data_IF_508024404079
#
_entry.id   IF_508024404079
#
_cell.length_a   1.000
_cell.length_b   1.000
_cell.length_c   1.000
_cell.angle_alpha   90.00
_cell.angle_beta   90.00
_cell.angle_gamma   90.00
#
_symmetry.space_group_name_H-M   'P 1'
#
loop_
_entity.id
_entity.type
_entity.pdbx_description
1 polymer ?
#
# COMPACT_ATOMS: atom_id res chain seq x y z
N UNK A 1 -2.88 -16.18 5.12
CA UNK A 1 -3.24 -17.65 4.61
C UNK A 1 -2.27 -17.88 3.61
N UNK A 2 -1.97 -18.73 3.38
CA UNK A 2 -0.98 -19.56 2.31
C UNK A 2 -2.13 -19.77 0.85
N UNK A 3 -2.29 -19.19 -0.29
CA UNK A 3 -3.28 -19.57 -1.22
C UNK A 3 -2.26 -20.46 -2.56
N UNK A 4 -1.10 -20.20 -2.36
CA UNK A 4 -0.54 -21.03 -3.63
C UNK A 4 1.01 -21.25 -2.92
N UNK A 5 1.51 -22.57 -3.25
CA UNK A 5 2.82 -22.82 -3.01
C UNK A 5 3.52 -23.53 -4.11
N UNK A 6 4.65 -22.92 -4.61
CA UNK A 6 5.20 -23.61 -5.51
C UNK A 6 6.59 -24.14 -5.01
N UNK A 7 6.75 -24.91 -5.13
CA UNK A 7 8.57 -25.80 -4.27
C UNK A 7 9.11 -25.58 -5.93
N UNK A 8 10.75 -25.12 -5.93
CA UNK A 8 11.54 -24.63 -6.82
C UNK A 8 12.56 -26.19 -6.40
N UNK A 9 13.07 -26.27 -7.37
CA UNK A 9 14.26 -27.36 -7.48
C UNK A 9 15.57 -27.45 -6.89
N UNK A 10 15.43 -25.99 -6.27
CA UNK A 10 16.78 -25.03 -5.50
C UNK A 10 16.50 -25.60 -3.58
N UNK A 11 15.46 -26.19 -3.77
CA UNK A 11 14.41 -26.59 -2.25
C UNK A 11 14.18 -25.29 -1.43
N UNK A 12 13.64 -24.00 -2.63
CA UNK A 12 12.75 -22.75 -2.04
C UNK A 12 11.59 -22.97 -2.43
N UNK A 13 10.95 -22.38 -2.02
CA UNK A 13 8.99 -22.10 -2.44
C UNK A 13 9.14 -20.69 -2.99
N UNK A 14 8.05 -20.39 -3.75
CA UNK A 14 7.38 -19.27 -4.20
C UNK A 14 5.96 -19.28 -3.21
N UNK A 15 5.50 -18.48 -2.44
CA UNK A 15 4.71 -18.34 -1.75
C UNK A 15 3.22 -17.22 -1.78
N UNK A 16 2.39 -17.22 -2.49
CA UNK A 16 1.28 -16.62 -2.01
C UNK A 16 0.40 -16.30 -1.23
N UNK A 17 0.72 -15.38 -0.46
CA UNK A 17 0.00 -14.87 1.34
C UNK A 17 -0.92 -13.70 0.64
N UNK A 18 -2.39 -14.23 1.23
CA UNK A 18 -3.48 -13.51 1.70
C UNK A 18 -3.51 -13.47 3.03
N UNK A 19 -3.78 -11.54 3.54
CA UNK A 19 -4.06 -11.02 4.72
C UNK A 19 -5.84 -11.76 5.02
N UNK A 20 -5.77 -12.03 6.43
CA UNK A 20 -6.87 -12.42 6.42
C UNK A 20 -7.79 -11.67 7.78
N UNK A 21 -6.74 -11.11 8.39
CA UNK A 21 -7.49 -9.87 9.34
C UNK A 21 -6.07 -9.41 9.74
N UNK A 22 -6.68 -8.26 10.60
CA UNK A 22 -5.71 -7.47 11.48
C UNK A 22 -5.72 -7.93 12.86
N UNK A 23 -4.68 -8.17 13.00
CA UNK A 23 -3.71 -8.85 14.49
C UNK A 23 -3.28 -7.98 15.15
N UNK A 24 -3.32 -7.64 16.75
CA UNK A 24 -2.19 -7.34 17.47
C UNK A 24 -0.98 -8.43 17.86
N UNK A 25 -0.03 -8.11 18.15
CA UNK A 25 1.12 -9.36 18.67
C UNK A 25 0.93 -9.05 20.11
N UNK A 26 0.54 -9.78 21.14
CA UNK A 26 0.49 -9.22 22.33
C UNK A 26 2.33 -9.36 22.88
N UNK A 27 2.14 -10.56 22.65
CA UNK A 27 3.65 -11.39 23.27
C UNK A 27 4.28 -12.52 21.77
N UNK A 28 6.12 -12.83 22.13
CA UNK A 28 6.27 -13.49 21.42
C UNK A 28 6.55 -15.17 22.65
N UNK A 29 5.97 -15.93 22.27
CA UNK A 29 5.99 -17.23 23.21
C UNK A 29 6.79 -18.24 22.88
N UNK A 30 7.77 -17.50 21.87
CA UNK A 30 8.36 -18.76 20.96
C UNK A 30 9.34 -18.13 19.65
N UNK A 31 10.82 -17.94 19.75
CA UNK A 31 11.58 -17.07 19.40
C UNK A 31 12.03 -17.93 17.93
N UNK A 32 12.78 -19.61 18.47
CA UNK A 32 13.30 -20.26 17.28
C UNK A 32 12.62 -21.77 17.32
N UNK A 33 12.80 -22.63 15.91
CA UNK A 33 13.50 -22.09 14.86
C UNK A 33 12.85 -21.02 13.65
N UNK A 34 11.20 -21.16 14.22
CA UNK A 34 10.14 -19.66 13.56
C UNK A 34 9.78 -18.75 14.81
N UNK A 35 9.64 -17.53 14.78
CA UNK A 35 8.58 -16.77 15.90
C UNK A 35 6.82 -17.19 16.10
N UNK A 36 6.53 -18.01 16.96
CA UNK A 36 5.00 -17.60 17.76
C UNK A 36 4.61 -16.77 17.94
N UNK A 37 3.56 -16.14 18.04
CA UNK A 37 3.00 -15.09 19.10
C UNK A 37 1.79 -15.50 19.22
N UNK A 38 1.31 -15.12 20.59
CA UNK A 38 -0.04 -14.84 21.00
C UNK A 38 -0.76 -13.13 20.30
N UNK A 39 -1.76 -13.57 19.53
CA UNK A 39 -1.98 -12.62 19.09
C UNK A 39 -3.45 -12.36 19.66
N UNK A 40 -4.11 -11.24 19.47
CA UNK A 40 -5.58 -10.43 19.52
C UNK A 40 -5.90 -9.79 18.44
N UNK A 41 -6.74 -10.48 17.46
CA UNK A 41 -7.64 -10.25 16.68
C UNK A 41 -8.08 -8.40 16.84
N UNK A 42 -8.27 -7.88 15.65
CA UNK A 42 -8.45 -6.53 15.63
C UNK A 42 -9.51 -6.32 14.26
N UNK A 43 -11.03 -5.33 14.57
CA UNK A 43 -11.66 -5.22 14.11
C UNK A 43 -11.80 -3.57 13.44
N UNK A 44 -11.69 -3.35 11.67
CA UNK A 44 -11.83 -1.77 11.58
C UNK A 44 -13.09 -1.32 12.17
N UNK A 45 -13.00 0.13 12.23
CA UNK A 45 -14.48 0.84 12.59
C UNK A 45 -14.60 1.72 11.69
N UNK A 46 -16.43 1.82 11.15
CA UNK A 46 -16.48 3.14 10.40
C UNK A 46 -17.37 4.06 11.72
N UNK A 47 -16.73 5.83 11.39
CA UNK A 47 -17.05 6.37 12.25
C UNK A 47 -17.92 7.59 10.80
N UNK A 48 -17.73 7.68 9.70
CA UNK A 48 -18.39 8.48 9.18
C UNK A 48 -19.30 7.96 8.15
N UNK A 49 -21.17 8.18 7.63
CA UNK A 49 -21.66 8.15 7.04
C UNK A 49 -21.49 7.89 5.60
N UNK A 50 -22.04 6.57 4.65
CA UNK A 50 -21.21 6.42 3.46
C UNK A 50 -21.34 7.52 2.52
N UNK A 51 -22.14 8.33 2.38
CA UNK A 51 -21.61 9.93 1.73
C UNK A 51 -20.69 10.58 1.84
N UNK A 52 -20.33 10.57 3.44
CA UNK A 52 -19.38 11.55 3.61
C UNK A 52 -18.49 10.94 3.51
N UNK A 53 -17.79 9.81 3.74
CA UNK A 53 -16.92 8.55 2.72
C UNK A 53 -16.53 8.95 1.42
N UNK A 54 -17.30 8.37 0.88
CA UNK A 54 -17.35 8.55 -0.72
C UNK A 54 -16.03 9.91 -1.69
N UNK A 55 -16.13 10.70 -1.17
CA UNK A 55 -15.07 11.73 -1.80
C UNK A 55 -13.93 11.59 -1.01
N UNK A 56 -13.35 10.92 0.17
CA UNK A 56 -12.48 10.08 0.56
C UNK A 56 -11.83 8.83 -0.29
N UNK A 57 -13.08 8.38 -0.96
CA UNK A 57 -12.12 7.44 -1.20
C UNK A 57 -12.33 7.47 -3.18
N UNK A 58 -12.58 8.41 -3.48
CA UNK A 58 -12.47 9.23 -4.91
C UNK A 58 -11.05 9.63 -5.11
N UNK A 59 -10.86 10.18 -3.90
CA UNK A 59 -9.73 11.33 -3.94
C UNK A 59 -8.14 10.00 -3.62
N UNK A 60 -8.26 9.13 -2.82
CA UNK A 60 -7.28 7.71 -2.79
C UNK A 60 -7.31 7.34 -4.41
N UNK A 61 -8.54 7.00 -4.80
CA UNK A 61 -8.23 5.95 -6.07
C UNK A 61 -7.73 7.31 -7.60
N UNK A 62 -8.28 8.83 -7.56
CA UNK A 62 -7.89 9.69 -8.13
C UNK A 62 -6.18 9.77 -8.15
N UNK A 63 -5.44 9.86 -6.75
CA UNK A 63 -4.10 10.11 -6.38
C UNK A 63 -3.54 8.76 -6.87
N UNK A 64 -4.42 7.52 -6.42
CA UNK A 64 -3.22 6.19 -6.58
C UNK A 64 -3.10 6.20 -8.68
N UNK A 65 -4.13 6.82 -9.59
CA UNK A 65 -3.69 6.80 -10.53
C UNK A 65 -3.13 7.60 -10.63
N UNK A 66 -2.70 8.95 -10.54
CA UNK A 66 -1.81 9.80 -10.72
C UNK A 66 -0.55 9.34 -10.49
N UNK A 67 -0.36 8.60 -8.98
CA UNK A 67 1.39 8.18 -8.46
C UNK A 67 1.41 7.05 -10.21
N UNK A 68 0.11 6.28 -10.36
CA UNK A 68 0.63 5.59 -11.55
C UNK A 68 1.20 6.42 -12.83
N UNK A 69 0.42 7.16 -13.10
CA UNK A 69 0.93 8.02 -14.55
C UNK A 69 2.52 8.72 -13.99
N UNK A 70 2.43 9.44 -12.84
CA UNK A 70 4.02 9.61 -12.52
C UNK A 70 5.21 8.68 -12.13
N UNK A 71 4.58 6.89 -12.68
CA UNK A 71 5.96 5.93 -13.15
C UNK A 71 5.87 5.15 -11.99
N UNK A 72 4.97 5.08 -11.34
CA UNK A 72 4.60 3.93 -10.59
C UNK A 72 4.27 3.10 -10.89
N UNK A 73 4.99 1.08 -11.05
CA UNK A 73 4.36 0.07 -11.77
C UNK A 73 3.63 -0.19 -10.97
N UNK A 74 2.38 0.08 -11.78
CA UNK A 74 1.53 -1.01 -11.18
C UNK A 74 0.62 -2.16 -11.92
N UNK A 75 0.45 -3.16 -11.18
CA UNK A 75 -0.10 -4.22 -11.86
C UNK A 75 -1.66 -4.18 -12.79
N UNK A 76 -1.88 -4.44 -13.99
CA UNK A 76 -2.70 -4.12 -14.68
C UNK A 76 -4.48 -4.67 -13.42
N UNK A 77 -3.90 -6.25 -12.73
CA UNK A 77 -5.25 -6.08 -12.18
C UNK A 77 -5.81 -5.20 -10.77
N UNK A 78 -4.53 -4.83 -10.41
CA UNK A 78 -4.75 -3.14 -9.99
C UNK A 78 -5.36 -2.11 -9.93
N UNK A 79 -4.89 -1.42 -11.01
CA UNK A 79 -5.88 -0.85 -11.90
C UNK A 79 -6.93 -1.59 -12.33
N UNK A 80 -7.46 -2.37 -12.04
CA UNK A 80 -8.35 -2.61 -13.07
C UNK A 80 -9.86 -2.65 -11.68
N UNK A 81 -9.09 -2.92 -10.27
CA UNK A 81 -9.76 -3.37 -9.03
C UNK A 81 -9.51 -1.47 -8.71
N UNK A 82 -9.26 -0.76 -8.86
CA UNK A 82 -9.24 0.38 -8.38
C UNK A 82 -10.28 0.90 -9.05
N UNK A 83 -11.02 0.73 -10.13
CA UNK A 83 -12.44 1.06 -10.62
C UNK A 83 -13.70 0.00 -10.13
N UNK A 84 -13.37 -0.72 -9.88
CA UNK A 84 -14.76 -1.32 -9.09
C UNK A 84 -14.83 -1.76 -7.53
N UNK A 85 -13.67 -1.31 -6.99
CA UNK A 85 -13.59 -1.41 -5.52
C UNK A 85 -14.35 -0.50 -4.27
N UNK A 86 -15.57 -1.35 -4.10
CA UNK A 86 -16.38 -0.85 -3.16
C UNK A 86 -16.19 -0.73 -1.63
N UNK A 87 -15.59 -1.52 -1.03
CA UNK A 87 -15.26 -1.51 0.12
C UNK A 87 -14.18 -0.61 0.61
N UNK A 88 -14.16 0.33 1.54
CA UNK A 88 -13.06 0.99 1.44
C UNK A 88 -12.09 0.51 2.73
N UNK A 89 -12.27 -0.15 3.14
CA UNK A 89 -10.99 -1.04 4.15
C UNK A 89 -10.09 -1.70 3.17
N UNK A 90 -10.80 -2.57 2.27
CA UNK A 90 -10.16 -2.98 0.83
C UNK A 90 -9.02 -1.95 0.44
N UNK A 91 -9.82 -1.05 0.08
CA UNK A 91 -9.36 -0.09 -0.97
C UNK A 91 -7.91 0.54 -0.48
N UNK A 92 -8.08 0.84 1.04
CA UNK A 92 -6.82 1.52 1.73
C UNK A 92 -6.08 0.51 1.87
N UNK A 93 -6.00 -0.61 1.90
CA UNK A 93 -5.44 -1.68 2.04
C UNK A 93 -4.35 -1.90 0.60
N UNK A 94 -5.39 -2.61 -0.61
CA UNK A 94 -4.81 -2.38 -1.45
C UNK A 94 -4.05 -1.38 -2.14
N UNK A 95 -3.94 0.60 -2.03
CA UNK A 95 -3.03 1.29 -2.36
C UNK A 95 -2.55 1.43 -1.01
N UNK A 96 -1.88 0.96 -0.08
CA UNK A 96 -1.22 0.95 0.79
C UNK A 96 -0.70 -0.14 0.51
N UNK A 97 -0.22 -1.31 0.53
CA UNK A 97 0.41 -2.41 0.01
C UNK A 97 1.21 -1.92 -1.49
N UNK A 98 0.67 -1.30 -2.31
CA UNK A 98 0.81 -1.35 -3.70
C UNK A 98 1.79 0.10 -4.15
N UNK A 99 1.42 1.32 -2.95
CA UNK A 99 1.87 2.66 -3.18
C UNK A 99 2.52 3.19 -2.50
N UNK A 100 2.64 2.59 -1.08
CA UNK A 100 3.82 3.07 -0.10
C UNK A 100 4.80 2.17 -0.21
N UNK A 101 6.08 3.16 -0.22
CA UNK A 101 7.25 2.53 -0.33
C UNK A 101 7.68 2.03 1.35
N UNK A 102 7.57 3.72 1.58
CA UNK A 102 7.80 3.22 3.19
C UNK A 102 7.57 2.03 4.12
N UNK A 103 8.06 1.69 4.82
CA UNK A 103 7.55 0.56 5.99
C UNK A 103 7.01 1.40 7.31
N UNK A 104 7.08 2.50 7.47
CA UNK A 104 6.85 3.08 8.60
C UNK A 104 4.81 3.67 8.26
N UNK A 105 5.27 4.12 6.85
CA UNK A 105 3.70 4.75 6.12
C UNK A 105 2.64 3.33 6.58
N UNK A 106 3.58 1.99 5.52
CA UNK A 106 2.28 0.85 5.62
C UNK A 106 2.05 0.48 7.37
N UNK A 107 2.93 0.29 7.69
CA UNK A 107 2.46 0.12 9.59
C UNK A 107 1.57 1.34 10.27
N UNK A 108 1.50 2.55 9.60
CA UNK A 108 1.03 3.23 10.26
C UNK A 108 -0.84 2.87 9.79
N UNK A 109 -0.81 2.28 8.42
CA UNK A 109 -1.93 1.81 7.74
C UNK A 109 -2.81 0.80 8.25
N UNK A 110 -1.59 -0.23 8.72
CA UNK A 110 -2.26 -0.94 9.36
C UNK A 110 -2.78 -0.67 11.39
N UNK A 111 -1.76 -0.31 11.58
CA UNK A 111 -2.49 0.31 13.17
C UNK A 111 -3.25 1.67 13.34
N UNK A 112 -3.73 1.76 12.10
CA UNK A 112 -5.17 3.20 11.95
C UNK A 112 -6.37 2.03 11.63
N UNK A 113 -7.13 1.74 12.96
CA UNK A 113 -8.72 0.78 12.77
C UNK A 113 -9.74 1.19 12.41
N UNK A 114 -9.42 2.81 12.37
CA UNK A 114 -10.60 3.51 11.85
C UNK A 114 -10.26 4.02 10.40
N UNK A 115 -11.60 3.50 9.61
CA UNK A 115 -11.16 3.19 8.19
C UNK A 115 -11.56 4.83 7.33
N UNK A 116 -12.62 5.71 8.09
CA UNK A 116 -11.75 6.79 7.73
C UNK A 116 -11.04 7.84 7.86
N UNK A 117 -10.15 7.70 9.03
CA UNK A 117 -8.69 8.59 9.29
C UNK A 117 -7.98 7.16 8.15
N UNK A 118 -8.13 6.38 8.26
CA UNK A 118 -7.30 5.75 7.14
C UNK A 118 -6.88 6.35 5.95
N UNK A 119 -8.59 6.43 5.00
CA UNK A 119 -8.53 7.32 3.96
C UNK A 119 -7.89 8.83 3.75
N UNK A 120 -8.55 9.63 4.97
CA UNK A 120 -7.96 10.55 5.41
C UNK A 120 -5.83 10.63 5.26
N UNK A 121 -5.42 9.69 6.10
CA UNK A 121 -4.13 9.64 6.45
C UNK A 121 -3.48 9.18 4.89
N UNK A 122 -4.53 8.78 4.00
CA UNK A 122 -3.83 7.64 2.99
C UNK A 122 -3.77 8.54 1.54
N UNK A 123 -5.11 9.82 1.87
CA UNK A 123 -5.16 10.56 0.60
C UNK A 123 -3.98 11.61 0.93
N UNK A 124 -3.27 12.31 2.12
CA UNK A 124 -1.99 13.08 2.29
C UNK A 124 -1.03 12.66 2.19
N UNK A 125 -0.73 10.68 2.42
CA UNK A 125 0.33 10.46 2.17
C UNK A 125 0.73 10.11 0.39
N UNK A 126 -0.64 10.02 -0.31
CA UNK A 126 -0.10 9.64 -1.77
C UNK A 126 -0.03 11.03 -2.86
N UNK A 127 -0.54 11.82 -1.98
CA UNK A 127 -0.51 13.89 -2.47
C UNK A 127 0.74 14.12 -2.17
N UNK A 128 1.56 13.95 -1.15
CA UNK A 128 2.60 13.87 -0.66
C UNK A 128 4.09 12.91 -2.17
N UNK A 129 3.56 11.86 -2.49
CA UNK A 129 4.71 11.03 -2.81
C UNK A 129 4.41 11.48 -4.41
N UNK A 130 2.79 12.04 -4.64
CA UNK A 130 2.46 12.67 -6.43
C UNK A 130 3.51 14.06 -6.25
N UNK A 131 3.72 14.80 -5.40
CA UNK A 131 3.87 16.38 -5.16
C UNK A 131 6.07 16.02 -5.47
N UNK A 132 6.42 15.25 -4.33
CA UNK A 132 7.95 14.63 -4.93
C UNK A 132 8.29 13.98 -6.13
N UNK A 133 7.25 13.34 -6.69
CA UNK A 133 7.61 12.87 -8.13
C UNK A 133 7.81 14.36 -8.67
N UNK A 134 6.72 14.83 -8.97
CA UNK A 134 6.22 16.14 -10.22
C UNK A 134 7.47 16.96 -10.12
N UNK A 135 7.85 17.35 -8.90
CA UNK A 135 9.28 17.89 -8.04
C UNK A 135 10.76 17.42 -9.09
N UNK A 136 10.75 16.12 -8.30
CA UNK A 136 11.73 15.13 -9.11
C UNK A 136 12.19 15.83 -10.42
N UNK A 137 10.53 15.05 -11.39
CA UNK A 137 10.64 15.07 -12.57
C UNK A 137 11.00 16.56 -13.68
N UNK A 138 10.61 17.56 -13.00
CA UNK A 138 10.68 19.01 -13.30
C UNK A 138 12.49 19.36 -12.64
N UNK A 139 12.74 18.86 -11.57
CA UNK A 139 14.36 19.09 -11.25
C UNK A 139 15.19 18.33 -12.74
N UNK A 140 14.56 17.19 -13.01
CA UNK A 140 15.83 16.63 -14.08
C UNK A 140 15.46 16.98 -15.23
N UNK A 141 14.74 17.35 -16.02
CA UNK A 141 14.13 18.32 -17.06
C UNK A 141 14.72 19.43 -16.99
N UNK A 142 15.46 19.80 -16.17
CA UNK A 142 16.63 21.09 -16.25
C UNK A 142 17.74 21.00 -16.00
N UNK A 143 17.96 19.52 -16.08
CA UNK A 143 19.47 19.35 -16.12
C UNK A 143 20.15 19.44 -17.58
N UNK A 144 21.21 20.01 -17.78
CA UNK A 144 21.68 20.25 -19.49
C UNK A 144 22.18 19.02 -19.29
N UNK A 145 22.47 17.91 -20.62
CA UNK A 145 22.71 17.31 -21.53
C UNK A 145 23.80 17.16 -21.27
N UNK A 146 25.30 16.92 -20.42
CA UNK A 146 26.22 17.01 -20.22
C UNK A 146 26.25 15.42 -20.95
N UNK A 147 26.35 15.66 -22.64
CA UNK A 147 27.21 14.51 -23.56
C UNK A 147 28.78 14.74 -23.06
N UNK A 148 29.00 13.80 -22.00
CA UNK A 148 30.40 13.47 -21.94
C UNK A 148 30.82 12.77 -23.02
N UNK A 149 31.34 13.36 -23.89
CA UNK A 149 32.20 12.82 -25.04
C UNK A 149 33.11 11.95 -24.84
N UNK A 150 33.05 10.55 -24.51
CA UNK A 150 34.61 10.00 -24.30
C UNK A 150 35.07 10.35 -25.59
N UNK A 151 36.42 10.52 -25.73
CA UNK A 151 37.38 10.83 -26.88
C UNK A 151 38.02 9.49 -26.39
#
# INVERSE_FOLDING_TARGET
MIRTCGARTDGTANVILEGVARVRICEYVKQRPYRVAQIEPLESTENLAELKRQPLMEAVTQLAKARARAGAELPKSVLTALRTIKSPDYLTDLVSYTLLDDYYDKQLMLETLDIDERLAKLVVLLHKKVQQFELWKALQGKLPNNHVGHN
#
